data_IF_252621601937
#
_entry.id   IF_252621601937
#
_cell.length_a   1.000
_cell.length_b   1.000
_cell.length_c   1.000
_cell.angle_alpha   90.00
_cell.angle_beta   90.00
_cell.angle_gamma   90.00
#
_symmetry.space_group_name_H-M   'P 1'
#
loop_
_entity.id
_entity.type
_entity.pdbx_description
1 polymer ?
#
# COMPACT_ATOMS: atom_id res chain seq x y z
N UNK A 1 12.63 14.49 -0.06
CA UNK A 1 12.44 13.05 -0.71
C UNK A 1 13.20 13.13 -2.22
N UNK A 2 12.69 12.39 -3.20
CA UNK A 2 13.51 11.94 -4.53
C UNK A 2 13.29 13.12 -5.42
N UNK A 3 11.69 13.53 -5.03
CA UNK A 3 11.00 14.97 -6.10
C UNK A 3 12.04 15.87 -5.59
N UNK A 4 11.61 15.95 -4.42
CA UNK A 4 12.99 17.38 -3.70
C UNK A 4 14.59 17.30 -4.29
N UNK A 5 15.26 16.53 -5.27
CA UNK A 5 16.30 15.96 -5.63
C UNK A 5 15.91 15.94 -7.04
N UNK A 6 14.94 16.30 -7.49
CA UNK A 6 14.59 16.90 -9.15
C UNK A 6 14.38 15.40 -9.93
N UNK A 7 13.86 13.88 -8.93
CA UNK A 7 13.72 12.89 -10.04
C UNK A 7 12.43 12.97 -9.48
N UNK A 8 11.32 13.10 -10.77
CA UNK A 8 10.02 13.58 -11.11
C UNK A 8 9.61 12.06 -11.51
N UNK A 9 8.42 11.15 -11.00
CA UNK A 9 7.59 10.11 -11.69
C UNK A 9 8.18 9.31 -11.19
N UNK A 10 8.81 8.92 -9.75
CA UNK A 10 8.97 7.84 -8.83
C UNK A 10 7.77 8.14 -7.76
N UNK A 11 7.20 7.16 -7.09
CA UNK A 11 6.34 7.47 -6.22
C UNK A 11 7.34 7.39 -5.09
N UNK A 12 6.45 8.15 -3.96
CA UNK A 12 7.10 8.16 -2.84
C UNK A 12 7.07 7.18 -1.81
N UNK A 13 8.18 6.21 -2.15
CA UNK A 13 8.61 5.53 -0.59
C UNK A 13 7.54 4.37 -0.86
N UNK A 14 8.12 3.32 0.22
CA UNK A 14 7.42 1.68 0.20
C UNK A 14 6.42 1.31 0.59
N UNK A 15 4.57 0.92 0.33
CA UNK A 15 3.41 0.90 0.78
C UNK A 15 3.28 -0.43 1.65
N UNK A 16 2.65 -0.73 2.44
CA UNK A 16 2.48 -1.80 3.16
C UNK A 16 0.75 -2.01 2.87
N UNK A 17 0.47 -3.63 2.98
CA UNK A 17 -0.84 -4.01 2.57
C UNK A 17 -1.49 -4.88 3.59
N UNK A 18 -2.69 -5.14 3.91
CA UNK A 18 -3.39 -6.03 5.07
C UNK A 18 -4.30 -6.80 3.19
N UNK A 19 -4.04 -8.03 3.41
CA UNK A 19 -4.81 -9.16 2.83
C UNK A 19 -5.59 -9.77 3.59
N UNK A 20 -6.84 -10.98 3.20
CA UNK A 20 -7.15 -11.60 2.36
C UNK A 20 -7.56 -12.89 2.45
N UNK A 21 -7.77 -13.83 3.07
CA UNK A 21 -7.52 -15.40 2.19
C UNK A 21 -8.31 -15.07 0.55
N UNK A 22 -7.78 -15.67 -0.39
CA UNK A 22 -8.41 -15.80 -1.52
C UNK A 22 -9.87 -16.44 -1.50
N UNK A 23 -11.00 -15.91 -1.70
CA UNK A 23 -12.41 -16.33 -2.02
C UNK A 23 -12.99 -15.99 -0.48
N UNK A 24 -12.41 -14.98 0.50
CA UNK A 24 -13.53 -14.57 1.03
C UNK A 24 -14.25 -13.81 0.55
N UNK A 25 -15.20 -13.53 1.47
CA UNK A 25 -16.69 -12.34 0.62
C UNK A 25 -16.39 -10.90 0.71
N UNK A 26 -16.78 -9.83 -0.09
CA UNK A 26 -16.74 -8.88 -0.14
C UNK A 26 -16.85 -8.07 1.78
N UNK A 27 -18.24 -8.66 2.16
CA UNK A 27 -18.58 -8.31 3.19
C UNK A 27 -17.51 -8.55 4.54
N UNK A 28 -16.41 -9.80 4.74
CA UNK A 28 -15.40 -10.24 5.42
C UNK A 28 -14.17 -9.17 4.67
N UNK A 29 -14.15 -9.07 3.68
CA UNK A 29 -13.07 -7.79 3.30
C UNK A 29 -13.17 -6.73 4.21
N UNK A 30 -14.45 -6.16 3.74
CA UNK A 30 -15.13 -4.62 4.38
C UNK A 30 -15.05 -4.87 6.16
N UNK A 31 -15.13 -5.98 6.83
CA UNK A 31 -15.22 -5.69 8.46
C UNK A 31 -13.18 -5.83 8.68
N UNK A 32 -12.74 -6.46 7.72
CA UNK A 32 -10.91 -6.07 8.39
C UNK A 32 -11.01 -4.59 7.04
N UNK A 33 -11.37 -4.16 6.60
CA UNK A 33 -10.81 -2.86 6.17
C UNK A 33 -11.45 -1.78 7.19
N UNK A 34 -13.09 -2.54 7.61
CA UNK A 34 -13.19 -0.82 8.52
C UNK A 34 -12.76 -0.76 10.01
N UNK A 35 -11.93 -2.10 10.31
CA UNK A 35 -11.41 -2.49 11.98
C UNK A 35 -10.02 -1.88 11.68
N UNK A 36 -8.97 -2.22 10.70
CA UNK A 36 -7.98 -1.11 10.24
C UNK A 36 -8.06 -0.06 10.47
N UNK A 37 -8.86 0.68 9.72
CA UNK A 37 -9.33 2.10 9.67
C UNK A 37 -9.75 2.58 10.81
N UNK A 38 -10.74 1.60 11.62
CA UNK A 38 -10.87 2.27 13.66
C UNK A 38 -9.36 2.19 13.91
N UNK A 39 -8.62 1.01 13.83
CA UNK A 39 -7.16 1.44 14.30
C UNK A 39 -6.44 2.29 13.96
N UNK A 40 -6.15 2.54 13.12
CA UNK A 40 -5.64 3.78 12.04
C UNK A 40 -5.84 4.75 12.81
N UNK A 41 -6.94 5.45 13.38
CA UNK A 41 -7.79 6.46 13.96
C UNK A 41 -6.65 6.90 15.51
N UNK A 42 -6.42 5.56 15.94
CA UNK A 42 -5.62 6.01 17.14
C UNK A 42 -4.33 6.64 17.22
N UNK A 43 -4.57 7.62 18.23
CA UNK A 43 -3.03 7.91 18.28
C UNK A 43 -1.78 7.60 18.72
N UNK A 44 -2.20 6.73 19.74
CA UNK A 44 -1.31 5.79 19.88
C UNK A 44 -0.84 4.60 18.95
N UNK A 45 -1.23 4.42 18.00
CA UNK A 45 -1.09 3.73 17.07
C UNK A 45 -0.48 4.57 15.94
N UNK A 46 -0.47 5.85 15.51
CA UNK A 46 0.10 6.90 14.75
C UNK A 46 1.22 6.84 15.21
N UNK A 47 1.18 6.91 16.54
CA UNK A 47 2.68 7.43 17.28
C UNK A 47 3.65 6.01 17.09
N UNK A 48 3.24 4.67 17.06
CA UNK A 48 4.09 3.71 16.86
C UNK A 48 4.49 3.77 15.41
N UNK A 49 3.75 4.07 14.63
CA UNK A 49 4.09 3.75 12.95
C UNK A 49 4.80 4.93 12.73
N UNK A 50 4.67 6.46 13.25
CA UNK A 50 5.96 7.27 12.66
C UNK A 50 6.95 7.13 13.67
N UNK A 51 7.33 6.06 15.01
CA UNK A 51 8.44 6.02 15.47
C UNK A 51 9.02 4.62 14.30
N UNK A 52 8.17 4.50 13.79
CA UNK A 52 9.14 3.33 12.61
C UNK A 52 9.15 3.94 11.37
N UNK A 53 9.51 4.82 11.32
CA UNK A 53 9.26 6.46 10.25
C UNK A 53 8.16 5.81 8.78
N UNK A 54 6.92 5.58 9.42
CA UNK A 54 5.93 5.32 8.37
C UNK A 54 5.21 6.29 9.12
N UNK A 55 4.28 6.28 7.83
CA UNK A 55 3.04 7.41 7.54
C UNK A 55 1.75 6.57 7.44
N UNK A 56 0.32 7.11 8.25
CA UNK A 56 -0.81 5.82 7.64
C UNK A 56 -1.45 6.87 6.87
N UNK A 57 -1.51 6.26 5.67
CA UNK A 57 -2.57 6.50 4.79
C UNK A 57 -3.23 5.58 4.29
N UNK A 58 -4.19 5.46 4.85
CA UNK A 58 -5.30 3.98 4.60
C UNK A 58 -5.70 4.63 2.99
N UNK A 59 -6.04 3.69 2.65
CA UNK A 59 -6.84 3.45 1.14
C UNK A 59 -8.27 4.44 1.58
N UNK A 60 -8.86 4.50 0.15
CA UNK A 60 -10.08 5.39 0.62
C UNK A 60 -11.67 3.84 0.90
N UNK A 61 -10.97 2.41 0.11
CA UNK A 61 -11.71 1.54 0.32
C UNK A 61 -10.86 0.42 -0.05
N UNK A 62 -11.37 -1.22 0.47
CA UNK A 62 -10.67 -2.51 -0.53
C UNK A 62 -10.49 -2.30 -1.91
N UNK A 63 -11.79 -2.09 -2.43
CA UNK A 63 -11.48 -1.60 -4.47
C UNK A 63 -10.61 -0.66 -4.30
N UNK A 64 -10.53 0.27 -3.73
CA UNK A 64 -9.35 1.21 -3.78
C UNK A 64 -7.87 0.61 -3.80
N UNK A 65 -7.63 -0.10 -2.85
CA UNK A 65 -6.68 -0.69 -2.69
C UNK A 65 -6.49 -1.74 -3.41
N UNK A 66 -7.22 -2.48 -4.36
CA UNK A 66 -7.09 -3.43 -5.31
C UNK A 66 -6.08 -2.52 -6.46
N UNK A 67 -7.33 -1.71 -6.94
CA UNK A 67 -6.78 -0.75 -7.97
C UNK A 67 -5.12 -0.50 -8.00
N UNK A 68 -4.56 0.06 -6.64
CA UNK A 68 -3.71 0.66 -6.18
C UNK A 68 -2.51 -0.26 -6.76
N UNK A 69 -2.71 -1.71 -6.12
CA UNK A 69 -1.70 -3.00 -6.29
C UNK A 69 -1.84 -3.62 -7.92
N UNK A 70 -3.26 -3.55 -8.40
CA UNK A 70 -2.86 -3.59 -10.05
C UNK A 70 -2.06 -2.90 -10.64
N UNK A 71 -1.91 -1.48 -10.47
CA UNK A 71 -1.47 -0.66 -11.34
C UNK A 71 0.00 -0.19 -10.76
N UNK A 72 0.75 -0.80 -9.30
CA UNK A 72 1.69 -1.19 -8.98
C UNK A 72 3.02 -2.63 -9.82
N UNK A 73 1.54 -3.35 -9.58
CA UNK A 73 2.31 -4.69 -10.42
C UNK A 73 2.40 -4.59 -11.76
N UNK A 74 1.49 -3.61 -12.85
CA UNK A 74 2.10 -2.85 -13.82
C UNK A 74 2.81 -2.56 -13.83
N UNK A 75 3.38 -1.06 -12.78
CA UNK A 75 4.51 -0.46 -12.98
C UNK A 75 5.91 -1.35 -12.33
N UNK A 76 6.01 -1.70 -11.65
CA UNK A 76 6.88 -2.65 -11.03
C UNK A 76 7.18 -4.14 -12.02
N UNK A 77 6.19 -4.96 -12.65
CA UNK A 77 6.76 -5.60 -13.89
C UNK A 77 6.99 -4.99 -14.79
N UNK A 78 6.60 -3.37 -15.61
CA UNK A 78 7.50 -2.99 -16.49
C UNK A 78 8.53 -2.48 -16.03
N UNK A 79 9.20 -1.93 -15.37
CA UNK A 79 10.55 -1.81 -14.47
C UNK A 79 11.49 -2.89 -14.70
N UNK A 80 10.87 -4.06 -13.70
CA UNK A 80 11.73 -5.31 -13.85
C UNK A 80 12.01 -5.89 -15.37
N UNK A 81 10.98 -5.94 -16.22
CA UNK A 81 11.14 -6.14 -17.45
C UNK A 81 11.95 -5.28 -18.78
N UNK A 82 12.03 -3.83 -18.15
CA UNK A 82 13.47 -3.09 -18.73
C UNK A 82 14.38 -3.65 -18.74
N UNK A 83 14.39 -4.26 -17.35
CA UNK A 83 16.16 -4.20 -16.55
C UNK A 83 16.55 -5.60 -16.98
N UNK A 84 15.90 -6.13 -17.46
CA UNK A 84 15.94 -7.42 -17.78
C UNK A 84 16.03 -8.50 -15.95
N UNK A 85 15.35 -7.77 -15.30
CA UNK A 85 15.18 -8.72 -13.82
C UNK A 85 14.25 -9.86 -13.66
N UNK A 86 15.01 -10.88 -13.41
CA UNK A 86 13.99 -12.25 -13.44
C UNK A 86 14.07 -12.67 -11.63
N UNK A 87 13.44 -13.35 -11.08
CA UNK A 87 12.77 -13.73 -10.53
C UNK A 87 12.41 -15.22 -9.70
N UNK A 88 12.95 -16.06 -10.99
CA UNK A 88 12.99 -17.42 -10.83
C UNK A 88 13.94 -17.86 -9.74
#
# INVERSE_FOLDING_TARGET
>A
TMNESGITGMPSGSWNGVFVPAGSSDEFAMQIFEAVSYALADPGVQQALSTLGMEAWPSESPEAFVAFIQAEQTRLGAAAGRYGIDFD
#
